data_IF_388692341010
#
_entry.id   IF_388692341010
#
_cell.length_a   1.000
_cell.length_b   1.000
_cell.length_c   1.000
_cell.angle_alpha   90.00
_cell.angle_beta   90.00
_cell.angle_gamma   90.00
#
_symmetry.space_group_name_H-M   'P 1'
#
loop_
_entity.id
_entity.type
_entity.pdbx_description
1 polymer ?
#
# COMPACT_ATOMS: atom_id res chain seq x y z
N UNK A 1 9.69 -25.22 0.77
CA UNK A 1 8.86 -25.30 -0.55
C UNK A 1 8.15 -24.16 0.52
N UNK A 2 7.92 -22.82 0.12
CA UNK A 2 6.59 -22.48 0.88
C UNK A 2 5.58 -22.45 0.23
N UNK A 3 4.44 -22.86 1.08
CA UNK A 3 3.06 -22.50 0.73
C UNK A 3 2.51 -21.46 0.51
N UNK A 4 1.78 -21.12 -0.94
CA UNK A 4 0.87 -19.68 -0.98
C UNK A 4 0.12 -19.26 0.57
N UNK A 5 0.53 -18.35 1.40
CA UNK A 5 -0.15 -17.93 2.31
C UNK A 5 -1.36 -17.13 1.86
N UNK A 6 -2.26 -17.31 1.63
CA UNK A 6 -3.48 -16.73 1.55
C UNK A 6 -4.51 -17.05 2.90
N UNK A 7 -4.91 -16.34 3.55
CA UNK A 7 -5.72 -16.59 4.95
C UNK A 7 -7.05 -16.85 4.36
N UNK A 8 -7.50 -17.28 4.87
CA UNK A 8 -9.24 -17.94 4.61
C UNK A 8 -10.07 -17.39 6.10
N UNK A 9 -10.88 -16.23 5.78
CA UNK A 9 -11.79 -15.61 6.85
C UNK A 9 -12.98 -16.49 6.91
N UNK A 10 -13.44 -16.46 7.99
CA UNK A 10 -14.80 -16.75 7.92
C UNK A 10 -15.20 -15.78 7.81
N UNK A 11 -17.10 -15.49 7.94
CA UNK A 11 -17.92 -14.31 7.67
C UNK A 11 -17.67 -13.97 9.11
N UNK A 12 -17.50 -12.02 8.84
CA UNK A 12 -17.75 -11.17 9.68
C UNK A 12 -16.15 -11.02 10.19
N UNK A 13 -14.70 -12.09 10.26
CA UNK A 13 -13.86 -11.60 10.52
C UNK A 13 -13.01 -10.36 9.22
N UNK A 14 -13.29 -10.28 7.85
CA UNK A 14 -13.10 -8.98 7.51
C UNK A 14 -13.44 -7.86 8.01
N UNK A 15 -14.39 -8.06 9.11
CA UNK A 15 -14.94 -6.79 9.69
C UNK A 15 -14.46 -6.04 10.60
N UNK A 16 -13.20 -6.83 11.41
CA UNK A 16 -12.66 -6.81 12.68
C UNK A 16 -10.96 -6.07 12.33
N UNK A 17 -11.02 -4.67 13.40
CA UNK A 17 -9.87 -3.89 13.48
C UNK A 17 -8.66 -4.12 14.61
N UNK A 18 -7.83 -4.38 14.91
CA UNK A 18 -7.11 -4.38 16.19
C UNK A 18 -6.13 -3.56 16.16
N UNK A 19 -5.38 -3.00 17.12
CA UNK A 19 -4.65 -2.09 17.33
C UNK A 19 -2.78 -3.16 17.94
N UNK A 20 -2.42 -4.16 17.63
CA UNK A 20 -1.92 -4.64 17.05
C UNK A 20 -1.48 -5.84 15.81
N UNK A 21 -0.34 -5.84 15.10
CA UNK A 21 -0.33 -6.00 13.96
C UNK A 21 -0.55 -8.12 14.29
N UNK A 22 -1.64 -8.75 13.23
CA UNK A 22 -2.00 -10.39 13.33
C UNK A 22 -1.30 -10.53 11.80
N UNK A 23 -1.50 -10.19 11.26
CA UNK A 23 -0.53 -10.40 9.69
C UNK A 23 0.14 -9.59 9.53
N UNK A 24 0.97 -9.94 8.72
CA UNK A 24 2.05 -8.85 7.45
C UNK A 24 1.52 -8.37 6.86
N UNK A 25 1.53 -6.57 6.33
CA UNK A 25 0.90 -6.12 5.64
C UNK A 25 1.24 -6.42 4.29
N UNK A 26 -0.09 -6.47 3.45
CA UNK A 26 -0.31 -6.78 2.47
C UNK A 26 -0.48 -8.72 2.39
N UNK A 27 -0.72 -9.36 3.64
CA UNK A 27 -1.19 -10.53 3.46
C UNK A 27 -2.69 -10.51 3.42
N UNK A 28 -2.90 -11.45 1.57
CA UNK A 28 -4.02 -11.80 0.97
C UNK A 28 -4.91 -13.09 1.68
N UNK A 29 -6.08 -12.39 2.06
CA UNK A 29 -7.27 -13.07 2.42
C UNK A 29 -8.47 -13.70 1.45
N UNK A 30 -8.64 -14.30 1.27
CA UNK A 30 -10.01 -14.97 0.95
C UNK A 30 -11.18 -15.28 2.13
N UNK A 31 -13.05 -14.81 1.47
CA UNK A 31 -14.20 -15.11 2.09
C UNK A 31 -14.66 -16.63 1.33
N UNK A 32 -15.97 -17.37 1.70
CA UNK A 32 -15.90 -18.49 1.34
C UNK A 32 -16.93 -17.84 0.14
N UNK A 33 -17.61 -16.66 0.15
CA UNK A 33 -18.26 -15.97 -1.07
C UNK A 33 -17.09 -15.33 -2.13
N UNK A 34 -15.71 -15.93 -2.07
CA UNK A 34 -14.72 -15.12 -2.88
C UNK A 34 -14.42 -14.01 -2.71
N UNK A 35 -15.02 -13.26 -2.28
CA UNK A 35 -14.16 -11.60 -1.69
C UNK A 35 -12.96 -12.11 -1.48
N UNK A 36 -11.98 -10.70 -1.77
CA UNK A 36 -10.48 -10.62 -1.89
C UNK A 36 -10.56 -9.65 -0.87
N UNK A 37 -9.25 -10.23 0.35
CA UNK A 37 -8.90 -8.95 0.65
C UNK A 37 -7.66 -8.58 0.85
N UNK A 38 -7.25 -7.24 1.74
CA UNK A 38 -5.69 -7.71 1.96
C UNK A 38 -5.62 -6.81 3.00
N UNK A 39 -4.48 -7.54 4.48
CA UNK A 39 -4.33 -6.84 5.62
C UNK A 39 -3.54 -5.16 5.48
N UNK A 40 -4.06 -4.23 6.06
CA UNK A 40 -3.66 -2.82 6.40
C UNK A 40 -3.67 -2.51 7.85
N UNK A 41 -2.44 -1.35 7.99
CA UNK A 41 -2.62 -0.50 9.10
C UNK A 41 -3.27 0.89 8.35
N UNK A 42 -4.30 1.52 9.01
CA UNK A 42 -4.59 2.35 8.70
C UNK A 42 -3.89 3.77 9.21
N UNK A 43 -3.93 4.60 8.54
CA UNK A 43 -2.73 5.97 9.14
C UNK A 43 -3.19 6.93 10.05
N UNK A 44 -2.53 7.92 10.88
CA UNK A 44 -2.58 8.72 11.90
C UNK A 44 -4.01 9.20 11.91
N UNK A 45 -5.12 9.31 10.92
CA UNK A 45 -6.15 9.38 10.37
C UNK A 45 -7.66 8.43 10.62
N UNK A 46 -8.50 8.63 11.70
CA UNK A 46 -9.38 7.65 11.53
C UNK A 46 -10.10 7.58 10.23
N UNK A 47 -10.77 6.17 9.80
CA UNK A 47 -11.81 6.41 9.09
C UNK A 47 -13.11 6.34 9.41
N UNK A 48 -14.16 7.18 9.32
CA UNK A 48 -15.59 7.44 9.91
C UNK A 48 -16.44 6.34 9.36
N UNK A 49 -16.27 5.87 8.30
CA UNK A 49 -17.23 5.29 7.64
C UNK A 49 -16.44 4.50 6.93
N UNK A 50 -17.40 2.66 6.81
CA UNK A 50 -17.12 1.90 5.51
C UNK A 50 -17.15 2.10 4.42
N UNK A 51 -16.43 1.51 3.43
CA UNK A 51 -16.81 1.96 1.84
C UNK A 51 -16.17 2.74 1.40
N UNK A 52 -14.96 3.32 2.32
CA UNK A 52 -14.36 4.59 1.47
C UNK A 52 -12.52 3.89 0.54
N UNK A 53 -12.33 4.63 -0.32
CA UNK A 53 -11.29 4.03 -1.15
C UNK A 53 -10.44 4.36 -0.36
N UNK A 54 -9.36 3.66 -0.31
CA UNK A 54 -8.06 3.96 0.46
C UNK A 54 -6.61 3.90 -1.01
N UNK A 55 -5.76 4.65 -0.30
CA UNK A 55 -4.53 4.54 -0.78
C UNK A 55 -3.45 4.12 -0.05
N UNK A 56 -2.17 3.63 -0.63
CA UNK A 56 -0.86 3.83 0.13
C UNK A 56 -0.03 4.69 0.12
N UNK A 57 0.59 5.15 1.61
CA UNK A 57 2.01 6.01 1.19
C UNK A 57 2.92 5.44 0.41
N UNK A 58 3.65 6.68 -0.30
CA UNK A 58 4.77 6.54 -1.26
C UNK A 58 6.07 6.28 -0.18
N UNK A 59 7.32 5.76 -0.82
CA UNK A 59 8.28 6.02 -0.61
C UNK A 59 8.42 7.41 0.20
N UNK A 60 9.88 8.12 1.10
CA UNK A 60 9.90 9.32 1.09
C UNK A 60 11.37 9.20 -0.03
N UNK A 61 11.12 10.52 -0.59
CA UNK A 61 12.16 11.26 -1.84
C UNK A 61 13.47 10.92 -1.50
N UNK A 62 13.42 10.89 -0.43
CA UNK A 62 14.95 10.71 0.00
C UNK A 62 15.84 9.53 -0.22
N UNK A 63 14.77 8.20 0.29
CA UNK A 63 14.69 6.88 0.51
C UNK A 63 14.72 5.87 -1.06
N UNK A 64 14.02 6.86 -2.14
CA UNK A 64 13.62 5.81 -3.11
C UNK A 64 14.23 5.30 -4.19
N UNK A 65 15.52 5.58 -4.77
CA UNK A 65 16.69 5.83 -5.39
C UNK A 65 17.94 5.44 -4.81
N UNK A 66 18.71 4.74 -5.84
CA UNK A 66 20.56 5.17 -5.76
C UNK A 66 21.07 5.73 -4.45
N UNK A 67 20.66 4.46 -3.02
CA UNK A 67 20.82 4.45 -1.87
C UNK A 67 22.37 3.59 -2.18
N UNK A 68 23.19 3.65 -2.03
CA UNK A 68 24.44 2.66 -2.41
C UNK A 68 24.65 1.70 -1.33
N UNK A 69 25.03 0.46 -1.35
CA UNK A 69 25.81 -0.56 -0.37
C UNK A 69 26.86 -0.34 0.05
N UNK A 70 26.76 -0.18 1.49
CA UNK A 70 27.69 0.61 2.05
C UNK A 70 28.99 -0.59 2.22
N UNK A 71 28.61 -1.80 2.27
CA UNK A 71 29.95 -2.49 1.80
C UNK A 71 29.09 -3.98 1.15
N UNK A 72 30.37 -5.09 0.84
CA UNK A 72 30.28 -5.86 -0.28
C UNK A 72 29.13 -7.07 0.51
N UNK A 73 28.52 -7.43 -0.29
CA UNK A 73 27.51 -8.62 0.43
C UNK A 73 27.23 -9.64 -0.35
N UNK A 74 27.78 -11.11 0.19
CA UNK A 74 27.28 -12.42 -0.52
C UNK A 74 26.13 -12.71 -0.71
N UNK A 75 25.99 -13.83 -1.93
CA UNK A 75 24.81 -14.85 -2.15
C UNK A 75 24.47 -15.38 -0.60
N UNK A 76 23.09 -15.25 -0.47
CA UNK A 76 22.68 -15.93 0.83
C UNK A 76 22.54 -15.07 1.76
N UNK A 77 23.14 -13.58 1.74
CA UNK A 77 23.15 -12.92 3.13
C UNK A 77 21.74 -12.39 3.17
N UNK A 78 21.30 -11.72 4.33
CA UNK A 78 19.84 -11.90 4.84
C UNK A 78 19.69 -10.77 5.23
N UNK A 79 20.61 -9.64 5.26
CA UNK A 79 20.85 -8.63 6.18
C UNK A 79 21.82 -7.59 5.14
N UNK A 80 21.42 -6.29 4.23
CA UNK A 80 21.88 -5.37 3.82
C UNK A 80 22.44 -3.99 4.72
N UNK A 81 23.35 -3.72 4.24
CA UNK A 81 23.52 -2.06 4.82
C UNK A 81 23.53 -1.15 3.77
N UNK A 82 22.94 0.16 3.72
CA UNK A 82 22.46 0.95 2.49
C UNK A 82 23.28 2.38 3.23
N UNK A 83 23.55 2.88 2.70
CA UNK A 83 23.64 4.83 2.80
C UNK A 83 22.70 5.34 2.58
N UNK A 84 21.92 5.56 4.18
CA UNK A 84 21.20 6.54 4.31
C UNK A 84 21.30 7.56 5.12
N UNK A 85 21.62 8.73 4.13
CA UNK A 85 21.92 10.03 4.30
C UNK A 85 20.85 11.40 4.34
N UNK A 86 20.96 12.51 4.83
CA UNK A 86 20.47 13.18 4.96
C UNK A 86 20.31 13.73 3.57
N UNK A 87 19.10 14.19 2.94
CA UNK A 87 18.86 14.69 1.42
C UNK A 87 18.87 15.80 1.22
N UNK A 88 18.89 17.00 0.48
CA UNK A 88 18.78 18.55 0.11
C UNK A 88 17.05 18.77 0.98
N UNK A 89 16.36 18.25 1.16
CA UNK A 89 14.86 18.09 1.27
C UNK A 89 15.15 18.00 3.79
N UNK A 90 15.77 17.18 3.96
CA UNK A 90 15.98 17.45 5.14
C UNK A 90 15.58 16.54 5.99
N UNK A 91 15.20 14.85 5.67
CA UNK A 91 15.21 13.96 6.74
C UNK A 91 15.72 12.46 6.31
N UNK A 92 17.17 12.49 6.29
CA UNK A 92 17.03 10.67 6.02
C UNK A 92 16.56 10.11 6.88
N UNK A 93 16.05 10.39 7.65
CA UNK A 93 15.95 9.34 9.45
C UNK A 93 14.86 8.66 9.08
N UNK A 94 14.89 7.36 9.71
CA UNK A 94 14.33 6.35 9.60
C UNK A 94 13.75 6.07 10.87
N UNK A 95 12.16 6.07 11.33
CA UNK A 95 11.35 5.46 12.23
C UNK A 95 12.24 4.07 12.62
N UNK A 96 12.17 3.31 13.46
CA UNK A 96 12.41 1.73 13.81
C UNK A 96 11.42 1.12 12.75
N UNK A 97 11.40 0.18 12.16
CA UNK A 97 10.40 -0.58 11.11
C UNK A 97 9.79 -0.09 10.32
N UNK A 98 10.24 1.13 9.71
CA UNK A 98 9.11 1.71 8.68
C UNK A 98 8.97 1.55 7.51
N UNK A 99 9.65 0.96 7.11
CA UNK A 99 9.88 0.05 5.47
C UNK A 99 9.92 -1.60 6.09
N UNK A 100 9.35 -1.94 7.32
CA UNK A 100 8.99 -3.58 7.51
C UNK A 100 7.95 -3.88 6.71
N UNK A 101 8.17 -5.08 6.23
CA UNK A 101 6.51 -5.46 5.47
C UNK A 101 6.61 -5.04 3.75
N UNK A 102 7.68 -3.75 3.68
CA UNK A 102 8.23 -3.38 2.07
C UNK A 102 9.33 -3.72 1.61
N UNK A 103 9.44 -3.19 0.36
CA UNK A 103 10.46 -3.69 -0.46
C UNK A 103 11.77 -2.93 -0.31
N UNK A 104 13.15 -3.69 -0.65
CA UNK A 104 14.10 -2.64 -1.45
C UNK A 104 14.56 -3.55 -2.75
N UNK A 105 14.07 -2.44 -3.18
CA UNK A 105 14.95 -2.95 -4.77
C UNK A 105 16.13 -2.14 -5.57
N UNK A 106 16.99 -3.32 -6.12
CA UNK A 106 18.14 -3.03 -6.93
C UNK A 106 18.05 -2.13 -8.30
N UNK A 107 18.51 -0.91 -8.58
CA UNK A 107 18.11 0.03 -9.06
C UNK A 107 18.99 -0.11 -10.45
N UNK A 108 20.52 -0.05 -9.92
CA UNK A 108 21.81 0.06 -10.25
C UNK A 108 22.81 -1.05 -10.08
N UNK A 109 24.11 -1.19 -10.47
CA UNK A 109 25.11 -2.25 -10.30
C UNK A 109 24.52 -3.77 -10.19
N UNK A 110 25.59 -4.03 -9.54
CA UNK A 110 25.33 -5.97 -9.16
C UNK A 110 23.94 -5.85 -8.52
N UNK A 111 22.95 -6.62 -8.44
CA UNK A 111 21.59 -7.00 -8.32
C UNK A 111 20.81 -6.32 -8.98
N UNK A 112 21.15 -5.43 -9.72
CA UNK A 112 19.80 -4.36 -11.19
C UNK A 112 18.98 -5.07 -10.79
N UNK A 113 17.63 -4.74 -11.07
CA UNK A 113 16.22 -5.74 -11.22
C UNK A 113 16.07 -6.26 -10.13
N UNK A 114 16.78 -7.30 -8.80
CA UNK A 114 16.16 -7.82 -7.87
C UNK A 114 15.40 -6.85 -6.64
N UNK A 115 14.08 -7.65 -6.46
CA UNK A 115 13.60 -7.26 -5.57
C UNK A 115 13.23 -7.70 -4.07
N UNK A 116 13.63 -7.60 -2.61
CA UNK A 116 13.79 -8.04 -1.31
C UNK A 116 12.70 -7.38 -0.78
N UNK A 117 11.79 -8.46 -0.02
CA UNK A 117 10.95 -7.66 1.09
C UNK A 117 11.39 -7.37 2.45
N UNK A 118 11.42 -6.24 2.87
CA UNK A 118 12.21 -6.07 4.32
C UNK A 118 11.37 -6.81 5.73
N UNK A 119 12.15 -7.09 6.10
CA UNK A 119 11.77 -7.82 7.47
C UNK A 119 11.65 -6.72 8.38
N UNK A 120 12.90 -6.31 8.77
CA UNK A 120 12.71 -4.92 9.72
C UNK A 120 13.94 -4.68 9.65
N UNK A 121 14.23 -3.29 10.23
CA UNK A 121 15.44 -2.22 10.15
C UNK A 121 15.70 -1.54 11.70
N UNK A 122 16.22 -1.26 12.45
CA UNK A 122 16.40 -0.08 13.20
C UNK A 122 16.05 1.22 12.89
N UNK A 123 16.23 1.92 14.52
CA UNK A 123 15.73 3.35 13.87
C UNK A 123 17.29 3.99 13.48
N UNK A 124 17.26 4.95 12.82
CA UNK A 124 18.25 5.06 11.98
C UNK A 124 18.12 6.81 11.93
N UNK A 125 19.72 7.36 12.44
CA UNK A 125 19.63 9.11 12.63
C UNK A 125 20.31 9.49 11.95
N UNK A 126 20.09 10.11 10.25
CA UNK A 126 21.34 10.18 9.10
C UNK A 126 21.99 11.09 9.40
N UNK A 127 22.02 11.86 10.57
CA UNK A 127 22.75 12.92 10.64
C UNK A 127 24.06 12.36 11.51
N UNK A 128 23.88 11.04 12.05
CA UNK A 128 24.87 10.71 13.54
C UNK A 128 25.63 9.32 12.34
N UNK A 129 24.73 8.78 11.80
CA UNK A 129 25.65 7.61 11.14
C UNK A 129 24.97 7.60 9.54
N UNK A 130 25.80 7.46 8.76
CA UNK A 130 25.67 7.20 7.08
C UNK A 130 24.95 5.52 6.74
N UNK A 131 25.23 4.99 7.43
CA UNK A 131 24.94 3.45 7.54
C UNK A 131 23.66 2.79 8.39
N UNK A 132 22.50 2.26 7.93
CA UNK A 132 21.21 2.41 8.10
C UNK A 132 21.67 0.49 7.58
N UNK A 133 21.14 -0.82 8.29
CA UNK A 133 21.29 -2.57 8.27
C UNK A 133 19.77 -2.79 7.95
N UNK A 134 19.53 -3.41 7.13
CA UNK A 134 18.41 -3.93 6.45
C UNK A 134 18.15 -5.36 6.49
N UNK A 135 17.14 -5.94 7.72
CA UNK A 135 17.27 -7.29 7.72
C UNK A 135 16.08 -7.58 6.28
N UNK A 136 16.35 -8.60 5.74
CA UNK A 136 15.19 -9.38 4.52
C UNK A 136 14.44 -9.86 4.82
N UNK A 137 13.39 -10.38 4.20
CA UNK A 137 12.49 -11.72 4.54
C UNK A 137 12.54 -12.98 3.44
N UNK A 138 13.45 -12.92 3.55
CA UNK A 138 14.03 -13.72 2.43
C UNK A 138 14.68 -14.97 3.24
N UNK A 139 14.42 -16.32 3.36
CA UNK A 139 15.23 -17.20 3.81
C UNK A 139 16.56 -17.65 3.68
N UNK A 140 16.55 -17.63 2.20
CA UNK A 140 17.50 -18.03 1.45
C UNK A 140 18.59 -16.79 1.07
N UNK A 141 18.04 -15.31 1.70
CA UNK A 141 18.99 -13.84 1.57
C UNK A 141 18.72 -13.61 -0.42
N UNK A 142 20.19 -13.19 -0.76
CA UNK A 142 19.99 -12.31 -2.08
C UNK A 142 20.63 -13.42 -3.03
N UNK A 143 20.06 -13.30 -4.14
CA UNK A 143 20.84 -14.23 -5.14
C UNK A 143 21.94 -13.38 -5.92
N UNK A 144 22.07 -12.48 -5.92
CA UNK A 144 23.23 -11.72 -6.80
C UNK A 144 24.14 -11.34 -5.16
N UNK A 145 25.59 -11.64 -5.33
CA UNK A 145 26.45 -10.83 -4.41
C UNK A 145 26.84 -9.25 -4.95
N UNK A 146 26.26 -8.13 -4.40
CA UNK A 146 26.39 -6.83 -4.13
C UNK A 146 28.04 -6.08 -3.60
N UNK A 147 28.18 -5.25 -4.45
CA UNK A 147 29.12 -4.54 -4.02
C UNK A 147 28.78 -2.71 -3.52
N UNK A 148 30.13 -2.42 -3.20
CA UNK A 148 29.53 -1.27 -2.77
C UNK A 148 29.40 0.33 -4.51
N UNK A 149 28.86 -0.69 -5.62
CA UNK A 149 28.57 -0.25 -6.87
C UNK A 149 27.51 -0.34 -6.87
N UNK A 150 26.62 -1.49 -5.63
CA UNK A 150 25.01 -2.14 -5.53
C UNK A 150 24.24 -0.43 -5.21
N UNK A 151 23.00 0.07 -5.93
CA UNK A 151 22.73 0.82 -6.08
C UNK A 151 21.00 0.46 -5.42
N UNK A 152 20.28 0.99 -4.58
CA UNK A 152 19.42 -0.01 -3.96
C UNK A 152 17.82 1.29 -3.94
N UNK A 153 16.30 1.29 -3.61
CA UNK A 153 15.86 2.23 -3.51
C UNK A 153 14.99 1.47 -2.43
N UNK A 154 13.94 2.28 -1.76
CA UNK A 154 12.90 1.57 -0.35
C UNK A 154 11.82 2.12 -0.67
N UNK A 155 10.81 0.86 -0.51
CA UNK A 155 9.68 1.10 -1.01
C UNK A 155 8.79 0.23 0.13
N UNK A 156 7.86 1.45 0.77
CA UNK A 156 6.76 0.93 2.06
C UNK A 156 5.51 0.13 1.23
N UNK A 157 5.57 -0.86 1.95
CA UNK A 157 4.46 -1.36 2.11
C UNK A 157 2.95 -0.63 1.43
N UNK A 158 2.17 -1.09 0.10
CA UNK A 158 0.98 -0.46 -0.23
C UNK A 158 0.20 -0.13 1.08
N UNK A 159 0.04 -1.27 1.75
CA UNK A 159 -0.72 -1.39 3.06
C UNK A 159 -0.37 -0.76 4.55
N UNK A 160 0.59 0.01 4.30
CA UNK A 160 1.63 0.63 4.97
C UNK A 160 0.84 1.79 5.53
N UNK A 161 -0.07 2.65 6.20
CA UNK A 161 -0.66 4.30 6.86
C UNK A 161 -1.69 4.14 5.76
N UNK A 162 -2.37 3.36 5.04
CA UNK A 162 -3.36 3.52 4.31
C UNK A 162 -4.38 4.90 4.48
N UNK A 163 -4.62 5.57 3.95
CA UNK A 163 -5.34 6.68 3.95
C UNK A 163 -6.72 7.12 2.98
N UNK A 164 -7.08 7.71 3.50
CA UNK A 164 -8.49 8.35 2.04
C UNK A 164 -7.50 8.21 1.17
N UNK A 165 -8.29 8.08 -0.10
CA UNK A 165 -8.00 8.72 -1.46
C UNK A 165 -8.01 10.26 -1.44
N UNK A 166 -7.18 10.94 -2.09
CA UNK A 166 -7.62 12.56 -2.15
C UNK A 166 -8.49 13.04 -3.36
N UNK A 167 -9.91 13.56 -2.74
CA UNK A 167 -10.78 13.77 -3.59
C UNK A 167 -10.35 14.65 -4.99
N UNK A 168 -9.30 15.47 -4.88
CA UNK A 168 -9.06 16.53 -5.95
C UNK A 168 -8.03 15.73 -7.01
N UNK A 169 -8.03 14.50 -7.41
CA UNK A 169 -7.20 13.70 -8.29
C UNK A 169 -5.59 14.14 -8.06
N UNK A 170 -4.80 14.25 -6.98
CA UNK A 170 -3.75 14.94 -6.75
C UNK A 170 -2.87 13.66 -6.13
N UNK A 171 -3.06 12.72 -7.15
CA UNK A 171 -2.12 11.40 -6.26
C UNK A 171 -0.40 11.76 -5.98
N UNK A 172 -0.34 13.02 -5.82
CA UNK A 172 1.40 13.62 -5.60
C UNK A 172 2.05 12.55 -5.06
N UNK A 173 1.76 11.77 -4.21
CA UNK A 173 2.28 11.28 -3.10
C UNK A 173 2.09 9.94 -2.19
N UNK A 174 1.03 9.05 -3.53
CA UNK A 174 0.62 8.11 -3.26
C UNK A 174 0.42 7.12 -3.80
N UNK A 175 0.34 5.91 -4.15
CA UNK A 175 0.07 4.62 -4.47
C UNK A 175 -0.76 4.20 -5.56
N UNK A 176 -1.66 4.98 -5.54
CA UNK A 176 -3.66 4.73 -6.45
C UNK A 176 -4.02 4.22 -5.37
N UNK A 177 -5.25 3.90 -5.86
CA UNK A 177 -6.33 3.17 -5.05
C UNK A 177 -5.55 1.37 -4.35
N UNK A 178 -5.44 0.96 -3.16
CA UNK A 178 -4.94 -0.40 -2.98
C UNK A 178 -6.29 -0.55 -1.64
N UNK A 179 -7.50 -0.70 -1.99
CA UNK A 179 -8.87 -1.29 -1.42
C UNK A 179 -9.95 -0.23 -0.65
N UNK A 180 -10.79 -0.62 -0.49
CA UNK A 180 -11.90 -0.63 0.02
C UNK A 180 -12.16 -1.04 1.47
N UNK A 181 -12.21 0.36 2.61
CA UNK A 181 -12.84 -0.15 3.77
C UNK A 181 -14.47 -0.95 4.09
N UNK A 182 -14.24 -1.67 4.52
CA UNK A 182 -15.48 -2.48 5.08
C UNK A 182 -15.93 -2.13 5.98
N UNK A 183 -15.83 -1.37 6.86
CA UNK A 183 -16.19 -0.68 8.20
C UNK A 183 -15.52 0.80 8.38
N UNK A 184 -16.15 1.06 9.56
CA UNK A 184 -14.67 2.69 10.21
C UNK A 184 -13.70 2.12 10.77
N UNK A 185 -12.59 2.88 10.83
CA UNK A 185 -11.07 2.19 10.93
C UNK A 185 -10.69 3.49 12.05
N UNK A 186 -10.23 2.79 12.98
CA UNK A 186 -9.78 3.71 14.23
C UNK A 186 -8.77 3.99 13.50
N UNK A 187 -7.91 5.24 13.87
CA UNK A 187 -6.56 5.82 13.43
C UNK A 187 -5.27 4.38 13.97
N UNK A 188 -4.76 4.63 13.26
CA UNK A 188 -3.34 3.48 13.27
C UNK A 188 -3.61 2.09 14.14
N UNK A 189 -4.76 1.78 13.63
CA UNK A 189 -4.90 0.58 13.44
C UNK A 189 -5.17 -0.31 12.64
N UNK A 190 -5.33 -1.64 12.88
CA UNK A 190 -5.17 -2.96 11.43
C UNK A 190 -6.52 -3.17 11.07
N UNK A 191 -6.47 -3.42 9.77
CA UNK A 191 -7.71 -3.79 9.62
C UNK A 191 -7.72 -4.91 7.87
N UNK A 192 -8.78 -5.31 7.20
CA UNK A 192 -8.94 -5.98 6.16
C UNK A 192 -9.62 -5.06 5.30
N UNK A 193 -8.99 -4.62 3.95
CA UNK A 193 -9.67 -3.90 2.90
C UNK A 193 -9.87 -4.96 1.95
N UNK A 194 -10.78 -4.65 1.24
CA UNK A 194 -11.50 -5.10 -0.04
C UNK A 194 -11.25 -4.65 -0.92
N UNK A 195 -10.34 -5.48 -1.67
CA UNK A 195 -9.94 -5.28 -3.28
C UNK A 195 -10.61 -6.02 -4.72
N UNK A 196 -11.29 -7.47 -4.32
CA UNK A 196 -12.25 -7.83 -5.39
C UNK A 196 -13.27 -8.67 -4.66
N UNK A 197 -14.22 -8.66 -5.30
CA UNK A 197 -15.54 -9.25 -5.47
C UNK A 197 -16.69 -8.04 -5.05
N UNK A 198 -18.13 -8.07 -4.59
CA UNK A 198 -18.96 -7.89 -4.38
C UNK A 198 -18.42 -6.66 -2.94
N UNK A 199 -19.01 -5.86 -3.00
CA UNK A 199 -19.05 -4.32 -2.70
C UNK A 199 -19.49 -3.28 -2.13
N UNK A 200 -19.73 -2.32 -1.44
CA UNK A 200 -20.07 -1.14 -1.41
C UNK A 200 -19.59 -0.26 -1.07
N UNK A 201 -19.60 0.80 -2.12
CA UNK A 201 -18.68 2.24 -2.01
C UNK A 201 -19.07 3.59 -2.11
N UNK A 202 -19.11 4.30 -1.01
CA UNK A 202 -19.33 5.78 -0.91
C UNK A 202 -19.25 6.61 -2.46
N UNK A 203 -20.48 6.98 -2.59
CA UNK A 203 -19.96 7.54 -4.01
C UNK A 203 -19.90 9.34 -3.69
N UNK A 204 -19.00 10.14 -4.67
CA UNK A 204 -19.15 11.47 -4.70
C UNK A 204 -20.60 11.60 -5.47
N UNK A 205 -20.48 12.95 -6.06
CA UNK A 205 -21.28 14.17 -6.62
C UNK A 205 -21.73 13.41 -8.57
N UNK A 206 -20.99 12.23 -8.87
CA UNK A 206 -21.35 11.82 -10.40
C UNK A 206 -21.54 10.70 -9.83
N UNK A 207 -22.79 10.39 -9.52
CA UNK A 207 -23.56 9.03 -9.66
C UNK A 207 -23.47 8.07 -10.63
N UNK A 208 -23.16 6.61 -10.06
CA UNK A 208 -23.15 5.90 -11.69
C UNK A 208 -24.38 5.34 -11.82
N UNK A 209 -24.99 5.02 -12.94
CA UNK A 209 -25.94 3.93 -13.10
C UNK A 209 -25.11 1.94 -13.08
N UNK A 210 -26.21 0.97 -12.92
CA UNK A 210 -25.66 0.12 -13.70
C UNK A 210 -25.23 -0.57 -14.39
N UNK A 211 -23.91 -0.86 -14.53
CA UNK A 211 -23.12 -1.23 -16.03
C UNK A 211 -21.63 -0.42 -16.12
N UNK A 212 -21.98 1.16 -15.04
CA UNK A 212 -21.03 1.82 -15.28
C UNK A 212 -19.90 1.38 -14.67
N UNK A 213 -18.65 2.06 -15.22
CA UNK A 213 -17.20 1.94 -14.45
C UNK A 213 -16.72 2.68 -13.45
N UNK A 214 -16.68 2.53 -12.13
CA UNK A 214 -16.74 3.59 -11.22
C UNK A 214 -14.86 3.92 -11.27
N UNK A 215 -14.41 5.07 -11.01
CA UNK A 215 -13.55 4.93 -10.63
C UNK A 215 -13.39 6.02 -9.23
N UNK A 216 -12.13 6.69 -9.10
CA UNK A 216 -11.94 7.88 -7.71
C UNK A 216 -12.82 8.97 -8.01
N UNK A 217 -13.10 9.66 -7.36
CA UNK A 217 -13.70 10.93 -7.53
C UNK A 217 -12.55 11.70 -7.44
N UNK A 218 -12.65 13.21 -8.27
CA UNK A 218 -12.30 14.23 -8.70
C UNK A 218 -12.40 15.75 -7.49
N UNK A 219 -13.52 15.48 -7.87
CA UNK A 219 -14.48 16.24 -6.65
C UNK A 219 -13.87 16.84 -5.19
N UNK A 220 -13.80 18.27 -5.32
CA UNK A 220 -12.50 18.78 -3.93
C UNK A 220 -13.77 18.59 -2.68
N UNK A 221 -12.86 17.97 -1.61
CA UNK A 221 -13.94 17.35 -0.58
C UNK A 221 -14.45 16.45 -0.47
N UNK A 222 -14.18 15.75 -1.78
CA UNK A 222 -14.86 13.96 -1.67
C UNK A 222 -14.03 12.57 -1.24
N UNK A 223 -13.12 12.76 -0.95
CA UNK A 223 -12.08 11.91 -0.17
C UNK A 223 -12.43 10.72 0.31
N UNK A 224 -11.77 9.85 -0.49
CA UNK A 224 -12.12 8.37 -0.19
C UNK A 224 -13.58 7.67 -1.21
N UNK A 225 -14.70 8.72 -1.91
CA UNK A 225 -15.49 8.36 -2.54
C UNK A 225 -14.90 7.84 -4.01
N UNK A 226 -15.90 7.21 -4.77
CA UNK A 226 -16.40 6.69 -5.92
C UNK A 226 -17.03 7.79 -6.70
N UNK A 227 -16.85 7.64 -8.09
CA UNK A 227 -17.79 8.24 -8.65
C UNK A 227 -17.82 7.64 -10.27
N UNK A 228 -18.61 7.51 -11.78
CA UNK A 228 -18.77 7.20 -12.56
C UNK A 228 -17.55 7.92 -13.39
N UNK A 229 -16.46 7.02 -13.78
CA UNK A 229 -15.78 7.52 -15.09
C UNK A 229 -16.62 7.88 -16.63
N UNK A 230 -15.68 8.62 -17.10
CA UNK A 230 -16.26 9.56 -17.23
C UNK A 230 -14.98 9.58 -18.72
N UNK A 231 -15.53 8.72 -19.43
CA UNK A 231 -14.13 8.55 -20.45
C UNK A 231 -14.32 9.39 -22.05
N UNK A 232 -14.75 10.73 -21.27
CA UNK A 232 -14.36 12.11 -22.20
C UNK A 232 -13.46 12.58 -21.89
N UNK A 233 -12.85 12.47 -20.73
CA UNK A 233 -12.00 13.28 -20.05
C UNK A 233 -10.47 12.36 -20.15
N UNK A 234 -9.42 12.91 -20.21
CA UNK A 234 -8.14 12.25 -20.72
C UNK A 234 -7.59 12.36 -19.11
N UNK A 235 -8.42 12.72 -18.43
CA UNK A 235 -7.56 12.60 -16.77
C UNK A 235 -7.98 11.15 -15.96
N UNK A 236 -8.68 10.22 -16.52
CA UNK A 236 -9.32 9.14 -16.35
C UNK A 236 -8.59 8.14 -15.56
N UNK A 237 -8.82 8.11 -13.93
CA UNK A 237 -7.92 7.72 -12.79
C UNK A 237 -8.64 5.93 -13.71
N UNK A 238 -7.62 4.76 -13.08
CA UNK A 238 -7.59 3.42 -13.27
C UNK A 238 -9.08 3.18 -12.99
N UNK A 239 -9.76 2.30 -13.35
CA UNK A 239 -11.30 1.82 -12.75
C UNK A 239 -10.88 0.98 -11.53
N UNK A 240 -11.88 1.20 -10.28
CA UNK A 240 -11.98 0.48 -9.26
C UNK A 240 -12.94 -0.79 -9.39
N UNK A 241 -13.68 -0.71 -10.22
CA UNK A 241 -14.98 -1.94 -10.46
C UNK A 241 -15.97 -1.40 -11.56
N UNK A 242 -16.89 -2.17 -11.22
CA UNK A 242 -18.35 -1.84 -12.22
C UNK A 242 -19.75 -1.84 -11.34
N UNK A 243 -20.32 -0.83 -11.24
CA UNK A 243 -22.01 -0.56 -10.94
C UNK A 243 -23.04 -1.56 -10.60
N UNK A 244 -23.33 -2.23 -9.75
CA UNK A 244 -24.26 -3.29 -9.67
C UNK A 244 -25.74 -2.60 -8.92
N UNK A 245 -25.23 -1.72 -8.33
CA UNK A 245 -26.67 -1.21 -7.67
C UNK A 245 -27.14 0.39 -8.05
N UNK A 246 -28.35 0.57 -7.90
CA UNK A 246 -28.53 2.35 -7.83
C UNK A 246 -28.52 2.67 -7.13
N UNK A 247 -27.79 4.01 -6.66
CA UNK A 247 -28.02 4.63 -5.35
C UNK A 247 -28.70 5.76 -6.01
N UNK A 248 -28.89 6.15 -5.06
CA UNK A 248 -30.50 7.42 -4.67
C UNK A 248 -30.16 8.76 -5.18
N UNK A 249 -28.94 9.17 -4.28
CA UNK A 249 -28.08 10.28 -4.31
C UNK A 249 -26.69 10.26 -4.02
N UNK A 250 -26.11 11.63 -4.33
CA UNK A 250 -24.61 11.59 -4.02
C UNK A 250 -24.42 11.73 -2.69
N UNK A 251 -23.39 10.79 -2.13
CA UNK A 251 -22.99 10.41 -0.88
C UNK A 251 -23.27 9.25 -0.57
N UNK A 252 -24.32 9.27 -0.61
CA UNK A 252 -24.82 7.29 -1.07
C UNK A 252 -23.88 6.13 -1.08
N UNK A 253 -24.12 4.70 -0.44
CA UNK A 253 -23.03 3.97 -1.02
C UNK A 253 -23.87 2.53 -1.71
N UNK A 254 -22.92 2.90 -2.81
CA UNK A 254 -22.97 2.02 -4.08
C UNK A 254 -23.28 0.69 -4.29
N UNK A 255 -23.72 -0.05 -4.46
CA UNK A 255 -23.06 -1.61 -4.69
C UNK A 255 -22.13 -1.83 -5.63
N UNK A 256 -21.08 -2.56 -6.07
CA UNK A 256 -20.18 -2.76 -6.96
C UNK A 256 -19.57 -3.72 -6.83
N UNK A 257 -18.70 -5.01 -7.91
CA UNK A 257 -18.10 -5.54 -8.10
C UNK A 257 -16.50 -4.65 -8.37
N UNK A 258 -15.99 -5.12 -7.11
CA UNK A 258 -14.50 -4.83 -7.22
C UNK A 258 -13.87 -5.26 -8.12
N UNK A 259 -12.04 -5.00 -8.67
CA UNK A 259 -11.85 -5.60 -9.32
C UNK A 259 -10.13 -4.69 -9.50
N UNK A 260 -9.76 -4.07 -8.24
CA UNK A 260 -8.57 -3.29 -8.04
C UNK A 260 -7.41 -4.12 -8.04
N UNK A 261 -7.56 -5.51 -7.15
CA UNK A 261 -6.30 -6.52 -7.14
C UNK A 261 -6.65 -7.77 -6.94
N UNK A 262 -6.67 -8.93 -7.54
CA UNK A 262 -7.37 -10.24 -7.39
C UNK A 262 -6.00 -11.14 -6.61
#
# INVERSE_FOLDING_TARGET
MAFPQTVNLSYGQEKVETSAQKQKLGTRATTPDGRVFYYALNSSAAITTGGMLVDGLLTEADHDMDKAATAAHSVGDTTISLEITEGSGGSGDLVKDEYADGYMMFNDGPGEGEVYRIKSHPAHDASADATCIFTLDEPDGIRTALTTGSLAGLFKSPYNAVALVDGDGTLTSRTGVVGVTTIPVTASYYCWIQTAGIATVALGAQVGVVGDALTISQESGESGKAERADHSDESDLATIGVAIGIPSVSGDKQACILHIRN
#
